data_IF_490147007506
#
_entry.id   IF_490147007506
#
_cell.length_a   1.000
_cell.length_b   1.000
_cell.length_c   1.000
_cell.angle_alpha   90.00
_cell.angle_beta   90.00
_cell.angle_gamma   90.00
#
_symmetry.space_group_name_H-M   'P 1'
#
loop_
_entity.id
_entity.type
_entity.pdbx_description
1 polymer ?
#
# COMPACT_ATOMS: atom_id res chain seq x y z
N UNK A 1 -18.34 7.42 14.64
CA UNK A 1 -17.60 7.68 15.04
C UNK A 1 -16.38 6.80 14.03
N UNK A 2 -15.68 7.05 13.61
CA UNK A 2 -14.33 7.90 12.86
C UNK A 2 -13.26 6.84 13.44
N UNK A 3 -13.20 5.79 12.67
CA UNK A 3 -11.71 5.09 13.20
C UNK A 3 -10.92 5.34 12.47
N UNK A 4 -9.78 5.93 12.53
CA UNK A 4 -8.71 6.04 11.58
C UNK A 4 -7.61 5.48 11.83
N UNK A 5 -7.26 3.91 10.31
CA UNK A 5 -6.34 3.54 10.57
C UNK A 5 -5.12 4.30 10.08
N UNK A 6 -3.89 3.53 10.14
CA UNK A 6 -2.86 4.34 9.99
C UNK A 6 -2.48 3.31 8.11
N UNK A 7 -2.92 3.83 6.95
CA UNK A 7 -2.67 3.66 6.04
C UNK A 7 -1.39 3.68 5.23
N UNK A 8 -0.78 2.43 5.31
CA UNK A 8 0.41 3.00 4.07
C UNK A 8 0.59 2.16 2.94
N UNK A 9 1.21 2.62 1.61
CA UNK A 9 1.24 2.01 0.00
C UNK A 9 2.63 2.06 0.04
N UNK A 10 2.85 0.46 -0.51
CA UNK A 10 4.00 0.56 -0.80
C UNK A 10 3.53 0.10 -2.32
N UNK A 11 4.04 0.86 -3.43
CA UNK A 11 3.84 1.10 -5.10
C UNK A 11 5.31 1.45 -5.60
N UNK A 12 4.86 0.86 -6.98
CA UNK A 12 5.74 1.07 -8.11
C UNK A 12 5.01 2.51 -8.85
N UNK A 13 6.12 3.72 -8.97
CA UNK A 13 5.06 4.74 -10.20
C UNK A 13 4.88 4.80 -11.06
N UNK A 14 5.08 3.48 -12.01
CA UNK A 14 4.95 2.83 -13.55
C UNK A 14 4.01 2.14 -13.29
N UNK A 15 3.56 1.38 -12.44
CA UNK A 15 2.55 0.23 -11.95
C UNK A 15 1.30 0.78 -12.07
N UNK A 16 0.49 0.31 -13.45
CA UNK A 16 -1.41 0.54 -12.86
C UNK A 16 -2.26 0.51 -12.04
N UNK A 17 -1.77 -0.52 -11.47
CA UNK A 17 -2.78 -1.14 -10.22
C UNK A 17 -2.27 -0.53 -8.59
N UNK A 18 -1.01 0.83 -8.61
CA UNK A 18 -0.87 1.13 -7.90
C UNK A 18 -1.61 2.55 -8.01
N UNK A 19 -1.12 2.97 -9.21
CA UNK A 19 -2.00 4.22 -9.43
C UNK A 19 -3.85 4.32 -9.03
N UNK A 20 -4.41 2.72 -9.27
CA UNK A 20 -5.58 2.77 -9.17
C UNK A 20 -5.78 2.43 -7.64
N UNK A 21 -4.79 1.72 -6.87
CA UNK A 21 -5.04 2.03 -5.58
C UNK A 21 -4.93 3.42 -4.71
N UNK A 22 -4.01 4.46 -5.63
CA UNK A 22 -4.17 5.68 -4.61
C UNK A 22 -5.14 6.46 -5.02
N UNK A 23 -5.88 6.15 -6.35
CA UNK A 23 -6.80 6.57 -6.67
C UNK A 23 -8.13 6.69 -5.85
N UNK A 24 -8.06 5.33 -5.80
CA UNK A 24 -9.42 4.75 -4.48
C UNK A 24 -9.17 5.38 -3.45
N UNK A 25 -8.30 5.75 -2.71
CA UNK A 25 -8.04 6.20 -1.43
C UNK A 25 -8.46 7.55 -1.84
N UNK A 26 -8.09 8.24 -2.55
CA UNK A 26 -8.29 9.88 -2.92
C UNK A 26 -9.70 9.99 -3.26
N UNK A 27 -10.53 9.17 -3.80
CA UNK A 27 -12.03 9.16 -4.09
C UNK A 27 -12.68 8.57 -2.54
N UNK A 28 -12.28 8.25 -1.99
CA UNK A 28 -12.95 7.85 -0.85
C UNK A 28 -12.55 8.51 0.22
N UNK A 29 -11.47 9.91 0.10
CA UNK A 29 -11.09 10.80 1.33
C UNK A 29 -10.32 9.89 2.40
N UNK A 30 -9.85 9.00 1.87
CA UNK A 30 -9.14 7.80 3.18
C UNK A 30 -7.39 8.84 3.17
N UNK A 31 -7.14 9.18 4.33
CA UNK A 31 -5.62 9.28 4.42
C UNK A 31 -4.93 8.12 3.92
N UNK A 32 -3.68 8.54 3.33
CA UNK A 32 -2.53 7.17 3.16
C UNK A 32 -1.59 8.25 3.28
N UNK A 33 -0.13 7.07 3.63
CA UNK A 33 0.88 7.87 3.07
C UNK A 33 1.59 6.78 2.11
N UNK A 34 2.41 6.89 1.00
CA UNK A 34 2.74 6.16 0.16
C UNK A 34 4.32 6.33 -0.07
N UNK A 35 4.77 5.51 -0.89
CA UNK A 35 6.21 4.80 -1.09
C UNK A 35 6.46 4.41 -2.97
N UNK A 36 7.10 5.36 -3.31
CA UNK A 36 7.08 4.52 -4.78
C UNK A 36 8.41 4.40 -4.56
N UNK A 37 8.49 2.94 -4.67
CA UNK A 37 9.84 1.77 -4.39
C UNK A 37 10.88 2.20 -5.58
N UNK A 38 10.19 2.45 -6.68
CA UNK A 38 11.46 2.44 -7.66
C UNK A 38 11.84 4.04 -7.97
N UNK A 39 11.57 4.79 -7.18
CA UNK A 39 11.62 5.97 -7.00
C UNK A 39 13.08 6.57 -5.95
N UNK A 40 13.10 5.43 -5.24
CA UNK A 40 13.92 5.49 -3.90
C UNK A 40 15.75 5.43 -4.48
N UNK A 41 16.71 5.62 -3.80
CA UNK A 41 18.04 5.47 -3.96
C UNK A 41 18.04 4.31 -3.85
N UNK A 42 19.27 3.65 -4.35
CA UNK A 42 19.29 1.90 -4.60
C UNK A 42 19.76 1.19 -3.09
N UNK A 43 19.87 1.87 -2.17
CA UNK A 43 20.27 1.76 -0.72
C UNK A 43 18.97 1.29 0.05
N UNK A 44 17.73 2.31 -0.43
CA UNK A 44 16.28 2.80 0.75
C UNK A 44 15.86 1.62 -0.18
N UNK A 45 16.23 1.63 -1.13
CA UNK A 45 15.14 0.45 -2.73
C UNK A 45 15.05 -0.84 -1.82
N UNK A 46 16.19 -1.22 -2.13
CA UNK A 46 16.55 -2.58 -1.54
C UNK A 46 15.96 -3.09 0.08
N UNK A 47 16.44 -1.84 1.00
CA UNK A 47 15.57 -2.42 1.80
C UNK A 47 14.19 -2.27 2.24
N UNK A 48 13.56 -1.40 1.23
CA UNK A 48 12.23 -1.02 1.35
C UNK A 48 11.78 -2.37 1.04
N UNK A 49 12.09 -2.96 -0.64
CA UNK A 49 11.99 -4.51 -0.97
C UNK A 49 12.04 -5.37 -0.14
N UNK A 50 13.17 -5.67 0.83
CA UNK A 50 13.37 -6.38 1.51
C UNK A 50 12.13 -6.77 2.72
N UNK A 51 11.24 -5.16 3.33
CA UNK A 51 10.34 -5.34 4.02
C UNK A 51 9.38 -5.02 3.33
N UNK A 52 9.13 -4.99 2.01
CA UNK A 52 7.71 -5.28 1.69
C UNK A 52 7.39 -6.88 1.38
N UNK A 53 8.71 -7.45 1.10
CA UNK A 53 8.89 -9.15 1.29
C UNK A 53 8.57 -9.62 2.51
N UNK A 54 9.44 -9.11 2.66
CA UNK A 54 9.15 -9.57 4.58
C UNK A 54 7.48 -9.18 5.35
N UNK A 55 6.86 -8.32 5.16
CA UNK A 55 5.87 -8.24 6.09
C UNK A 55 4.16 -9.34 4.74
N UNK A 56 4.66 -9.10 3.31
CA UNK A 56 3.87 -9.30 2.48
C UNK A 56 3.73 -10.99 2.14
N UNK A 57 5.10 -11.31 2.51
CA UNK A 57 5.41 -12.97 1.70
C UNK A 57 5.59 -13.11 0.99
N UNK A 58 5.94 -11.56 0.14
CA UNK A 58 6.37 -12.00 -1.80
C UNK A 58 6.80 -10.63 -1.86
N UNK A 59 7.90 -10.79 -3.35
CA UNK A 59 7.92 -9.33 -4.31
C UNK A 59 6.75 -9.19 -4.90
N UNK A 60 5.69 -8.65 -4.79
CA UNK A 60 4.48 -7.79 -5.49
C UNK A 60 4.00 -6.63 -4.88
N UNK A 61 3.76 -5.70 -5.91
CA UNK A 61 3.05 -4.40 -5.92
C UNK A 61 1.67 -4.19 -6.51
N UNK A 62 0.86 -3.17 -5.77
CA UNK A 62 1.05 -2.35 -4.63
C UNK A 62 0.36 -3.31 -3.49
N UNK A 63 1.41 -3.12 -2.51
CA UNK A 63 1.41 -3.58 -1.06
C UNK A 63 0.71 -2.38 -0.10
N UNK A 64 -0.43 -3.09 0.48
CA UNK A 64 -1.03 -1.48 1.15
C UNK A 64 -1.65 -2.14 2.44
N UNK A 65 -0.58 -1.32 3.98
CA UNK A 65 -0.90 -2.21 5.02
C UNK A 65 -1.58 -0.94 5.70
N UNK A 66 -2.74 -1.66 6.22
CA UNK A 66 -4.06 -1.07 7.32
C UNK A 66 -4.04 -1.39 8.64
N UNK A 67 -3.60 -0.64 9.37
CA UNK A 67 -3.17 -1.28 10.96
C UNK A 67 -2.55 -2.41 11.03
N UNK A 68 -2.77 -3.17 11.49
CA UNK A 68 -2.23 -4.90 11.46
C UNK A 68 -2.52 -5.63 9.95
N UNK A 69 -3.45 -4.82 9.17
CA UNK A 69 -3.90 -5.96 8.09
C UNK A 69 -2.63 -5.88 6.69
N UNK A 70 -2.73 -6.59 5.64
CA UNK A 70 -1.90 -6.49 4.81
C UNK A 70 -2.40 -7.16 3.88
N UNK A 71 -2.22 -6.15 2.67
CA UNK A 71 -2.99 -6.26 1.05
C UNK A 71 -2.17 -6.62 0.26
N UNK A 72 -2.17 -7.85 -0.46
CA UNK A 72 -1.30 -7.83 -1.59
C UNK A 72 -2.04 -7.76 -3.30
N UNK A 73 -1.51 -6.47 -4.01
CA UNK A 73 -2.50 -6.20 -4.62
C UNK A 73 -3.98 -4.94 -4.76
N UNK A 74 -4.45 -4.92 -6.02
CA UNK A 74 -5.32 -3.80 -5.89
C UNK A 74 -6.86 -4.86 -5.90
N UNK A 75 -7.01 -4.71 -4.60
CA UNK A 75 -8.40 -5.75 -4.32
C UNK A 75 -9.37 -4.63 -3.44
N UNK A 76 -10.59 -4.14 -4.10
CA UNK A 76 -11.63 -3.34 -3.53
C UNK A 76 -12.19 -3.69 -1.94
N UNK A 77 -12.56 -4.89 -2.34
CA UNK A 77 -13.12 -5.48 -1.29
C UNK A 77 -12.79 -6.19 0.43
N UNK A 78 -11.13 -6.58 -0.28
CA UNK A 78 -10.77 -6.87 0.82
C UNK A 78 -9.68 -5.26 1.45
N UNK A 79 -9.77 -4.06 0.85
CA UNK A 79 -9.17 -2.78 1.52
C UNK A 79 -10.82 -2.10 1.89
N UNK A 80 -11.86 -2.18 1.33
CA UNK A 80 -12.86 -1.81 2.39
C UNK A 80 -13.00 -2.16 3.54
N UNK A 81 -12.67 -3.70 3.94
CA UNK A 81 -13.03 -4.52 4.95
C UNK A 81 -11.73 -4.37 5.81
N UNK A 82 -10.46 -3.82 5.40
CA UNK A 82 -9.55 -3.49 5.92
C UNK A 82 -10.00 -2.31 7.24
N UNK A 83 -10.66 -1.25 6.23
CA UNK A 83 -10.51 0.11 6.51
C UNK A 83 -12.03 0.16 7.92
N UNK A 84 -12.81 -0.75 7.42
CA UNK A 84 -13.92 -1.04 8.54
C UNK A 84 -13.76 -1.56 9.70
N UNK A 85 -12.68 -2.19 9.81
CA UNK A 85 -12.01 -2.81 11.35
C UNK A 85 -11.66 -1.76 12.47
#
# INVERSE_FOLDING_TARGET
VIIVKKVMLYALSTCPFCKMTKKYFENHNIPYDFVDVDLLESEEREKTIAKVQEISGRRAFPVIVIGDKVIVGYDELSIAEALKE
#
